data_IF_855045589459
#
_entry.id   IF_855045589459
#
_cell.length_a   1.000
_cell.length_b   1.000
_cell.length_c   1.000
_cell.angle_alpha   90.00
_cell.angle_beta   90.00
_cell.angle_gamma   90.00
#
_symmetry.space_group_name_H-M   'P 1'
#
loop_
_entity.id
_entity.type
_entity.pdbx_description
1 polymer ?
#
# COMPACT_ATOMS: atom_id res chain seq x y z
N UNK A 1 -17.39 -0.69 -38.16
CA UNK A 1 -16.84 0.31 -37.75
C UNK A 1 -15.77 -0.65 -36.21
N UNK A 2 -14.84 -1.33 -36.38
CA UNK A 2 -13.82 -1.68 -35.19
C UNK A 2 -13.96 -0.58 -34.00
N UNK A 3 -14.48 -1.38 -32.91
CA UNK A 3 -14.33 -1.00 -31.38
C UNK A 3 -12.97 -0.35 -31.07
N UNK A 4 -12.90 0.97 -30.85
CA UNK A 4 -11.55 1.31 -30.28
C UNK A 4 -11.63 0.74 -28.89
N UNK A 5 -10.39 -0.04 -28.88
CA UNK A 5 -10.25 -0.70 -27.19
C UNK A 5 -10.26 0.66 -26.53
N UNK A 6 -10.90 -0.07 -24.98
CA UNK A 6 -10.48 1.31 -24.31
C UNK A 6 -10.48 0.04 -22.42
N UNK A 7 -9.98 1.04 -21.81
CA UNK A 7 -10.05 -0.12 -20.40
C UNK A 7 -11.12 0.76 -19.66
N UNK A 8 -11.32 -0.34 -18.42
CA UNK A 8 -12.52 0.50 -17.23
C UNK A 8 -11.96 1.67 -16.54
N UNK A 9 -12.82 2.69 -16.46
CA UNK A 9 -12.34 3.91 -15.82
C UNK A 9 -12.31 3.39 -14.28
N UNK A 10 -10.88 3.84 -14.06
CA UNK A 10 -10.30 4.12 -12.79
C UNK A 10 -9.13 3.20 -12.60
N UNK A 11 -8.97 1.81 -13.76
CA UNK A 11 -8.12 1.05 -14.15
C UNK A 11 -6.66 1.75 -14.73
N UNK A 12 -5.51 1.22 -14.68
CA UNK A 12 -4.52 1.14 -15.65
C UNK A 12 -3.58 0.29 -15.91
N UNK A 13 -3.21 0.47 -17.18
CA UNK A 13 -2.00 -0.20 -17.82
C UNK A 13 -0.53 0.11 -17.18
N UNK A 14 0.31 -0.65 -17.11
CA UNK A 14 1.87 -0.31 -16.51
C UNK A 14 2.94 -0.58 -17.75
N UNK A 15 2.91 0.23 -18.12
CA UNK A 15 4.26 -0.03 -19.39
C UNK A 15 5.93 -0.66 -18.63
N UNK A 16 6.73 -1.48 -19.19
CA UNK A 16 8.01 -1.64 -18.74
C UNK A 16 8.82 -0.93 -17.37
N UNK A 17 8.65 -0.13 -17.78
CA UNK A 17 9.11 1.33 -16.99
C UNK A 17 8.78 1.43 -15.50
N UNK A 18 6.74 1.47 -16.09
CA UNK A 18 6.62 1.96 -14.89
C UNK A 18 6.03 0.59 -13.33
N UNK A 19 6.01 -0.07 -14.54
CA UNK A 19 6.53 -1.99 -13.77
C UNK A 19 7.56 -1.98 -13.15
N UNK A 20 8.81 -1.57 -13.40
CA UNK A 20 10.06 -1.46 -13.16
C UNK A 20 10.16 -0.64 -12.02
N UNK A 21 9.45 0.41 -11.73
CA UNK A 21 9.25 1.35 -10.81
C UNK A 21 8.73 0.75 -9.53
N UNK A 22 7.47 0.41 -10.04
CA UNK A 22 6.68 -0.12 -8.82
C UNK A 22 7.28 -1.68 -8.31
N UNK A 23 8.14 -2.12 -9.19
CA UNK A 23 8.76 -3.69 -8.10
C UNK A 23 9.61 -3.01 -7.56
N UNK A 24 10.48 -2.00 -7.66
CA UNK A 24 11.37 -1.19 -6.64
C UNK A 24 10.34 -1.17 -5.69
N UNK A 25 9.03 -0.32 -5.64
CA UNK A 25 8.56 0.04 -4.15
C UNK A 25 8.30 -1.48 -3.60
N UNK A 26 7.88 -2.67 -4.43
CA UNK A 26 7.61 -3.87 -3.79
C UNK A 26 8.74 -4.68 -3.29
N UNK A 27 9.45 -4.47 -3.71
CA UNK A 27 11.19 -5.07 -3.27
C UNK A 27 11.41 -4.59 -2.15
N UNK A 28 11.56 -2.98 -2.00
CA UNK A 28 12.05 -2.22 -0.29
C UNK A 28 11.17 -2.69 0.31
N UNK A 29 9.66 -2.60 0.26
CA UNK A 29 8.79 -3.24 1.02
C UNK A 29 9.28 -4.76 1.87
N UNK A 30 9.13 -5.46 1.28
CA UNK A 30 8.98 -6.54 1.26
C UNK A 30 10.59 -6.87 2.08
N UNK A 31 11.81 -6.58 1.96
CA UNK A 31 13.29 -6.40 2.47
C UNK A 31 12.97 -5.99 3.51
N UNK A 32 12.00 -5.08 4.11
CA UNK A 32 12.07 -4.61 5.04
C UNK A 32 10.93 -5.40 5.98
N UNK A 33 10.08 -5.93 6.10
CA UNK A 33 9.39 -7.00 6.38
C UNK A 33 10.03 -8.41 6.75
N UNK A 34 10.59 -8.65 6.12
CA UNK A 34 11.46 -9.86 5.84
C UNK A 34 12.74 -10.06 7.03
N UNK A 35 13.19 -8.51 7.40
CA UNK A 35 14.01 -8.58 8.08
C UNK A 35 13.16 -8.20 9.83
N UNK A 36 12.26 -8.38 9.66
CA UNK A 36 11.13 -8.14 10.98
C UNK A 36 10.73 -9.85 10.99
N UNK A 37 10.69 -11.11 10.30
CA UNK A 37 10.69 -11.77 10.38
C UNK A 37 8.96 -12.24 9.84
N UNK A 38 8.41 -11.43 9.04
CA UNK A 38 7.43 -11.42 8.61
C UNK A 38 7.44 -12.37 7.08
N UNK A 39 6.58 -13.34 7.12
CA UNK A 39 5.95 -14.31 6.20
C UNK A 39 5.06 -13.82 4.87
N UNK A 40 5.54 -14.57 3.61
CA UNK A 40 4.55 -13.68 2.78
C UNK A 40 3.38 -14.92 2.84
N UNK A 41 2.63 -14.59 2.36
CA UNK A 41 0.98 -14.92 2.20
C UNK A 41 0.03 -14.16 0.81
N UNK A 42 -1.02 -15.34 0.11
CA UNK A 42 -1.99 -14.51 -0.44
C UNK A 42 -3.43 -15.27 -0.42
N UNK A 43 -3.99 -14.34 -0.65
CA UNK A 43 -5.52 -14.97 -0.88
C UNK A 43 -6.56 -14.78 -2.36
N UNK A 44 -7.28 -15.57 -2.12
CA UNK A 44 -7.85 -15.24 -3.45
C UNK A 44 -8.41 -13.66 -3.65
N UNK A 45 -8.77 -13.22 -5.10
CA UNK A 45 -8.76 -12.15 -5.31
C UNK A 45 -10.59 -12.08 -5.50
N UNK A 46 -11.06 -12.94 -5.09
CA UNK A 46 -12.75 -13.32 -5.22
C UNK A 46 -12.96 -13.75 -3.42
N UNK A 47 -13.90 -13.04 -3.22
CA UNK A 47 -13.80 -13.90 -1.74
C UNK A 47 -15.90 -13.82 -1.67
N UNK A 48 -16.55 -14.09 -1.11
CA UNK A 48 -17.87 -14.75 -1.07
C UNK A 48 -18.49 -13.28 -0.21
N UNK A 49 -19.49 -12.55 -0.61
CA UNK A 49 -20.44 -11.32 0.02
C UNK A 49 -20.99 -12.02 1.28
N UNK A 50 -20.67 -12.79 1.63
CA UNK A 50 -20.83 -13.18 3.32
C UNK A 50 -19.73 -12.92 3.70
N UNK A 51 -18.54 -12.74 3.40
CA UNK A 51 -17.32 -12.43 3.65
C UNK A 51 -16.81 -11.53 4.00
N UNK A 52 -17.55 -10.32 2.98
CA UNK A 52 -16.62 -8.64 2.48
C UNK A 52 -18.03 -7.95 3.14
N UNK A 53 -19.59 -8.55 3.26
CA UNK A 53 -20.70 -7.52 3.75
C UNK A 53 -20.41 -7.13 5.08
N UNK A 54 -20.93 -6.27 5.13
CA UNK A 54 -21.06 -5.54 7.03
C UNK A 54 -19.73 -5.40 7.73
N UNK A 55 -18.77 -5.13 7.02
CA UNK A 55 -17.46 -5.29 7.15
C UNK A 55 -16.99 -3.99 7.52
N UNK A 56 -17.22 -3.03 6.78
CA UNK A 56 -16.42 -1.83 5.89
C UNK A 56 -17.62 -0.46 6.70
N UNK A 57 -18.66 -1.02 6.88
CA UNK A 57 -19.87 -0.35 7.21
C UNK A 57 -20.18 0.10 5.63
N UNK A 58 -21.83 1.27 5.78
CA UNK A 58 -22.55 1.10 5.08
C UNK A 58 -22.22 1.97 3.91
N UNK A 59 -20.95 2.86 3.66
CA UNK A 59 -20.36 3.31 3.05
C UNK A 59 -19.95 2.35 2.26
N UNK A 60 -18.54 1.55 2.90
CA UNK A 60 -17.64 0.45 2.64
C UNK A 60 -18.64 -0.90 1.76
N UNK A 61 -19.61 -1.04 2.18
CA UNK A 61 -20.15 -2.03 1.61
C UNK A 61 -21.17 -1.53 0.13
N UNK A 62 -21.36 -0.31 0.09
CA UNK A 62 -21.76 0.34 -1.53
C UNK A 62 -20.53 -0.13 -2.56
N UNK A 63 -19.41 0.23 -1.92
CA UNK A 63 -18.53 1.11 -2.55
C UNK A 63 -17.64 -1.48 -3.15
N UNK A 64 -18.27 -2.16 -2.63
CA UNK A 64 -18.14 -3.43 -3.12
C UNK A 64 -18.35 -3.66 -4.79
N UNK A 65 -17.17 -4.31 -5.30
CA UNK A 65 -17.58 -4.53 -6.36
C UNK A 65 -18.11 -6.21 -6.60
N UNK A 66 -19.47 -6.65 -6.60
CA UNK A 66 -20.41 -7.67 -6.89
C UNK A 66 -20.30 -8.07 -7.97
N UNK A 67 -19.82 -9.48 -8.56
CA UNK A 67 -19.81 -10.40 -9.41
C UNK A 67 -21.01 -11.46 -9.34
N UNK A 68 -21.49 -11.18 -10.77
CA UNK A 68 -22.43 -11.96 -10.89
C UNK A 68 -22.40 -13.30 -11.26
N UNK A 69 -23.55 -14.08 -10.78
CA UNK A 69 -23.41 -15.78 -10.74
C UNK A 69 -23.12 -16.21 -12.53
N UNK A 70 -22.37 -17.09 -12.53
CA UNK A 70 -22.24 -17.53 -14.08
C UNK A 70 -23.57 -18.43 -13.81
N UNK A 71 -23.69 -18.30 -15.59
CA UNK A 71 -24.70 -19.42 -15.92
C UNK A 71 -26.00 -18.43 -16.37
N UNK A 72 -27.50 -18.84 -15.95
CA UNK A 72 -28.43 -17.87 -15.22
C UNK A 72 -28.54 -17.21 -13.96
N UNK A 73 -27.77 -15.96 -13.79
CA UNK A 73 -27.70 -14.79 -12.81
C UNK A 73 -29.53 -14.61 -11.60
N UNK A 74 -30.05 -14.81 -12.97
CA UNK A 74 -31.99 -14.71 -12.34
C UNK A 74 -32.65 -15.81 -11.92
N UNK A 75 -31.94 -16.88 -11.95
CA UNK A 75 -32.55 -17.87 -11.55
C UNK A 75 -32.97 -18.52 -9.80
N UNK A 76 -32.60 -17.20 -9.17
CA UNK A 76 -32.82 -17.25 -7.60
C UNK A 76 -34.07 -16.34 -7.68
N UNK A 77 -34.45 -15.47 -8.43
CA UNK A 77 -35.19 -14.03 -8.17
C UNK A 77 -36.51 -14.30 -9.07
N UNK A 78 -37.54 -13.85 -8.51
CA UNK A 78 -38.90 -13.94 -8.83
C UNK A 78 -39.50 -13.08 -9.58
N UNK A 79 -40.13 -12.94 -10.27
CA UNK A 79 -40.69 -12.02 -11.40
C UNK A 79 -41.64 -10.60 -10.43
N UNK A 80 -41.84 -10.88 -9.49
CA UNK A 80 -42.61 -9.88 -8.18
C UNK A 80 -41.16 -9.07 -8.04
N UNK A 81 -40.04 -9.98 -7.57
CA UNK A 81 -39.09 -8.61 -7.29
C UNK A 81 -38.11 -7.93 -8.51
N UNK A 82 -38.14 -8.74 -9.00
CA UNK A 82 -37.99 -7.75 -10.93
C UNK A 82 -38.49 -6.58 -10.86
N UNK A 83 -39.99 -6.83 -10.55
CA UNK A 83 -40.96 -5.56 -10.80
C UNK A 83 -40.95 -4.78 -9.51
N UNK A 84 -40.62 -4.83 -8.15
CA UNK A 84 -39.74 -4.28 -7.30
C UNK A 84 -38.46 -3.31 -7.23
N UNK A 85 -37.40 -3.90 -8.44
CA UNK A 85 -36.44 -2.59 -8.44
C UNK A 85 -35.74 -2.61 -7.92
N UNK A 86 -35.30 -3.52 -6.40
CA UNK A 86 -35.01 -3.11 -5.35
C UNK A 86 -33.12 -3.85 -5.58
N UNK A 87 -32.07 -3.30 -6.25
CA UNK A 87 -31.03 -3.46 -6.27
C UNK A 87 -29.96 -4.01 -5.44
N UNK A 88 -30.11 -3.81 -4.17
CA UNK A 88 -29.44 -4.58 -3.17
C UNK A 88 -30.11 -6.25 -2.89
N UNK A 89 -31.17 -6.10 -3.13
CA UNK A 89 -31.76 -7.40 -2.73
C UNK A 89 -31.83 -8.05 -4.04
N UNK A 90 -31.89 -7.69 -5.06
CA UNK A 90 -31.49 -8.19 -6.67
C UNK A 90 -29.78 -9.13 -6.66
N UNK A 91 -29.12 -7.67 -6.24
CA UNK A 91 -27.79 -8.60 -6.12
C UNK A 91 -27.24 -9.48 -5.23
N UNK A 92 -28.14 -9.39 -3.78
CA UNK A 92 -27.73 -10.17 -3.03
C UNK A 92 -27.79 -11.56 -3.68
N UNK A 93 -28.75 -11.74 -4.57
CA UNK A 93 -29.27 -12.56 -5.07
C UNK A 93 -28.82 -13.41 -6.09
N UNK A 94 -28.63 -12.32 -6.87
CA UNK A 94 -27.96 -12.52 -8.33
C UNK A 94 -26.59 -12.63 -8.11
N UNK A 95 -25.46 -12.46 -6.94
CA UNK A 95 -24.19 -12.67 -6.55
C UNK A 95 -23.83 -13.26 -5.45
N UNK A 96 -22.88 -14.33 -5.70
CA UNK A 96 -22.46 -14.68 -4.43
C UNK A 96 -21.05 -14.54 -3.40
N UNK A 97 -20.50 -13.37 -5.06
CA UNK A 97 -19.18 -13.54 -4.49
C UNK A 97 -18.56 -11.61 -4.86
N UNK A 98 -17.82 -11.27 -4.46
CA UNK A 98 -17.31 -10.23 -4.71
C UNK A 98 -15.95 -9.86 -5.27
N UNK A 99 -15.11 -8.43 -5.61
CA UNK A 99 -13.85 -8.69 -5.77
C UNK A 99 -13.38 -8.05 -3.87
N UNK A 100 -12.06 -8.19 -3.83
CA UNK A 100 -12.23 -8.22 -2.21
C UNK A 100 -12.13 -6.35 -2.17
N UNK A 101 -12.34 -5.76 -1.21
CA UNK A 101 -11.94 -4.39 -0.90
C UNK A 101 -10.63 -4.29 -0.21
N UNK A 102 -10.00 -5.05 0.52
CA UNK A 102 -8.80 -4.56 1.48
C UNK A 102 -8.17 -6.09 1.59
N UNK A 103 -7.09 -6.58 2.21
CA UNK A 103 -6.42 -7.90 2.85
C UNK A 103 -6.60 -8.15 3.75
N UNK A 104 -7.19 -7.43 4.37
CA UNK A 104 -7.57 -7.45 6.30
C UNK A 104 -8.62 -8.12 6.35
N UNK A 105 -9.58 -8.48 6.05
CA UNK A 105 -10.97 -9.09 6.26
C UNK A 105 -10.96 -10.42 5.50
N UNK A 106 -10.04 -10.40 4.25
CA UNK A 106 -9.64 -12.12 3.72
C UNK A 106 -8.77 -12.63 4.44
N UNK A 107 -7.38 -12.00 5.32
CA UNK A 107 -6.56 -12.22 6.03
C UNK A 107 -7.41 -13.06 7.45
N UNK A 108 -8.15 -11.94 7.77
CA UNK A 108 -9.18 -12.88 9.29
C UNK A 108 -9.91 -14.23 8.76
N UNK A 109 -10.47 -14.51 7.36
CA UNK A 109 -10.83 -15.67 7.22
C UNK A 109 -9.97 -16.32 7.37
N UNK A 110 -8.80 -16.06 6.44
CA UNK A 110 -7.42 -17.21 6.43
C UNK A 110 -7.11 -17.25 8.36
N UNK A 111 -6.79 -16.71 8.83
CA UNK A 111 -6.60 -17.16 10.20
C UNK A 111 -7.47 -17.86 10.49
N UNK A 112 -8.24 -18.00 10.69
CA UNK A 112 -9.58 -19.01 11.14
C UNK A 112 -9.58 -20.18 10.33
N UNK A 113 -9.52 -20.09 9.32
CA UNK A 113 -9.41 -21.69 8.48
C UNK A 113 -8.47 -22.42 8.35
N UNK A 114 -7.06 -21.70 9.05
CA UNK A 114 -5.50 -22.46 9.08
C UNK A 114 -5.32 -22.05 10.43
N UNK A 115 -6.30 -22.19 11.32
CA UNK A 115 -6.02 -21.67 12.91
C UNK A 115 -4.74 -22.98 13.43
N UNK A 116 -5.43 -24.51 12.87
CA UNK A 116 -4.51 -25.42 13.17
C UNK A 116 -2.83 -25.76 12.43
N UNK A 117 -2.83 -24.66 11.78
CA UNK A 117 -1.35 -24.88 10.96
C UNK A 117 -0.52 -23.33 11.22
N UNK A 118 -1.13 -22.68 11.84
CA UNK A 118 -0.81 -21.36 12.31
C UNK A 118 0.06 -21.14 13.57
N UNK A 119 1.23 -20.66 13.96
CA UNK A 119 1.73 -20.57 14.88
C UNK A 119 1.75 -19.40 15.41
N UNK A 120 0.79 -18.86 16.59
CA UNK A 120 0.68 -17.64 16.91
C UNK A 120 1.60 -17.16 18.06
N UNK A 121 2.53 -16.18 18.09
CA UNK A 121 2.31 -14.65 17.80
C UNK A 121 2.37 -15.10 15.78
N UNK A 122 1.65 -14.70 15.00
CA UNK A 122 1.59 -14.98 13.76
C UNK A 122 1.99 -13.67 12.29
N UNK A 123 3.52 -13.34 11.96
CA UNK A 123 3.78 -12.25 11.35
C UNK A 123 3.52 -12.69 9.59
N UNK A 124 2.51 -11.94 9.15
CA UNK A 124 2.39 -12.02 7.70
C UNK A 124 2.51 -10.62 6.85
N UNK A 125 3.32 -10.62 5.51
CA UNK A 125 2.79 -9.94 4.57
C UNK A 125 2.14 -10.34 3.91
N UNK A 126 1.65 -9.31 3.08
CA UNK A 126 0.63 -9.57 1.45
C UNK A 126 0.97 -8.75 0.40
N UNK A 127 1.26 -8.58 -0.88
CA UNK A 127 0.64 -7.31 -1.44
C UNK A 127 0.06 -8.29 -3.08
N UNK A 128 -1.14 -7.63 -3.18
CA UNK A 128 -1.98 -7.68 -3.61
C UNK A 128 -2.57 -6.99 -4.52
N UNK A 129 -3.19 -6.87 -5.66
CA UNK A 129 -4.54 -5.60 -5.94
C UNK A 129 -5.77 -5.76 -4.89
N UNK A 130 -6.81 -4.95 -4.73
CA UNK A 130 -7.79 -4.89 -3.95
C UNK A 130 -8.96 -4.11 -5.35
N UNK A 131 -10.09 -4.15 -4.67
CA UNK A 131 -10.77 -3.31 -6.00
C UNK A 131 -12.02 -2.53 -4.83
N UNK A 132 -12.46 -0.79 -5.49
CA UNK A 132 -12.73 -0.56 -4.89
C UNK A 132 -13.95 0.82 -5.82
N UNK A 133 -14.60 0.82 -5.51
CA UNK A 133 -15.97 1.20 -6.92
C UNK A 133 -16.06 2.91 -6.35
N UNK A 134 -14.71 3.29 -5.82
CA UNK A 134 -14.29 4.95 -5.74
C UNK A 134 -14.88 5.57 -6.68
N UNK A 135 -15.15 6.96 -7.05
CA UNK A 135 -14.96 8.21 -8.33
C UNK A 135 -13.44 8.08 -8.31
N UNK A 136 -12.93 8.02 -9.52
CA UNK A 136 -11.51 8.22 -9.94
C UNK A 136 -10.90 9.53 -9.96
N UNK A 137 -9.95 10.14 -8.95
CA UNK A 137 -9.38 10.71 -8.61
C UNK A 137 -7.71 10.84 -8.53
N UNK A 138 -7.33 12.08 -8.67
CA UNK A 138 -5.46 12.20 -8.68
C UNK A 138 -5.87 10.87 -7.34
N UNK A 139 -4.31 9.72 -6.93
CA UNK A 139 -4.15 9.36 -5.56
C UNK A 139 -5.20 8.05 -5.53
N UNK A 140 -6.75 8.40 -6.21
CA UNK A 140 -7.78 7.05 -6.01
C UNK A 140 -8.32 6.62 -7.31
N UNK A 141 -7.74 5.17 -7.37
CA UNK A 141 -8.34 4.27 -8.10
C UNK A 141 -9.60 3.25 -7.88
N UNK A 142 -9.56 3.05 -8.92
CA UNK A 142 -10.68 1.69 -8.63
C UNK A 142 -10.23 0.29 -8.04
N UNK A 143 -9.06 0.02 -8.92
CA UNK A 143 -8.56 -0.77 -8.80
C UNK A 143 -6.73 -0.71 -8.78
N UNK A 144 -5.74 -1.05 -7.31
CA UNK A 144 -4.77 -0.63 -6.51
C UNK A 144 -3.99 -1.57 -5.94
N UNK A 145 -2.72 -1.24 -5.45
CA UNK A 145 -1.89 -2.28 -4.71
C UNK A 145 -1.76 -2.10 -3.49
N UNK A 146 -2.34 -2.92 -2.60
CA UNK A 146 -2.16 -2.86 -0.78
C UNK A 146 -0.90 -3.79 -0.47
N UNK A 147 0.48 -3.07 -0.04
CA UNK A 147 1.02 -3.69 0.53
C UNK A 147 1.16 -3.82 2.04
N UNK A 148 0.26 -5.15 2.63
CA UNK A 148 -0.40 -5.26 4.04
C UNK A 148 0.59 -6.10 4.79
N UNK A 149 1.58 -5.45 6.35
CA UNK A 149 1.73 -6.73 7.12
C UNK A 149 0.96 -6.36 8.42
N UNK A 150 0.86 -7.43 8.74
CA UNK A 150 -0.16 -7.69 9.99
C UNK A 150 0.51 -9.12 11.20
N UNK A 151 0.26 -8.77 12.32
CA UNK A 151 0.38 -9.57 13.61
C UNK A 151 -0.87 -9.70 14.35
N UNK A 152 -0.89 -11.19 14.10
CA UNK A 152 -2.24 -11.57 15.19
C UNK A 152 -1.85 -12.96 16.26
N UNK A 153 -2.41 -12.95 17.30
CA UNK A 153 -2.37 -13.33 18.29
C UNK A 153 -1.52 -13.24 19.31
N UNK A 154 -1.34 -11.80 19.40
CA UNK A 154 -0.56 -11.23 20.74
C UNK A 154 -1.40 -9.78 21.32
N UNK A 155 -1.34 -9.56 22.28
CA UNK A 155 -2.03 -8.39 22.33
C UNK A 155 -0.86 -7.54 23.23
N UNK A 156 0.63 -7.84 23.13
CA UNK A 156 1.67 -7.19 22.56
C UNK A 156 1.32 -5.63 21.85
N UNK A 157 1.79 -4.47 22.96
CA UNK A 157 1.99 -3.16 22.00
C UNK A 157 3.48 -3.37 21.50
N UNK A 158 4.18 -4.10 21.76
CA UNK A 158 5.92 -4.36 21.25
C UNK A 158 5.03 -4.09 19.76
N UNK A 159 4.24 -5.23 18.88
CA UNK A 159 4.28 -5.38 17.44
C UNK A 159 3.71 -3.54 16.94
N UNK A 160 2.90 -3.11 17.70
CA UNK A 160 2.79 -1.34 17.49
C UNK A 160 3.98 -1.04 17.25
N UNK A 161 5.03 -0.97 17.82
CA UNK A 161 6.51 -0.52 17.64
C UNK A 161 7.25 -0.79 16.93
N UNK A 162 7.68 -2.17 16.60
CA UNK A 162 7.58 -2.67 15.17
C UNK A 162 7.29 -2.24 13.97
N UNK A 163 5.92 -1.94 13.59
CA UNK A 163 5.11 -2.04 12.47
C UNK A 163 5.46 -0.17 12.48
N UNK A 164 5.76 0.46 13.56
CA UNK A 164 6.47 2.33 12.72
C UNK A 164 7.70 2.35 12.55
N UNK A 165 8.44 1.18 13.42
CA UNK A 165 10.22 0.91 12.82
C UNK A 165 10.12 0.65 11.64
N UNK A 166 9.19 -0.55 11.00
CA UNK A 166 8.92 -0.90 9.88
C UNK A 166 8.51 0.34 8.84
N UNK A 167 7.65 0.94 9.20
CA UNK A 167 6.96 2.16 8.70
C UNK A 167 8.46 3.14 8.42
N UNK A 168 9.23 3.58 9.16
CA UNK A 168 10.60 4.34 9.24
C UNK A 168 11.54 4.22 8.20
N UNK A 169 11.78 2.86 8.57
CA UNK A 169 13.06 2.09 7.32
C UNK A 169 12.50 2.17 6.38
N UNK A 170 11.39 2.12 5.63
CA UNK A 170 10.73 1.67 4.72
C UNK A 170 10.75 3.12 3.47
N UNK A 171 10.28 4.59 4.22
CA UNK A 171 10.41 6.04 3.89
C UNK A 171 11.94 6.09 3.56
N UNK A 172 13.13 5.72 4.78
CA UNK A 172 14.09 6.02 5.09
C UNK A 172 14.57 5.67 3.67
N UNK A 173 14.47 4.06 3.07
CA UNK A 173 15.23 3.68 1.98
C UNK A 173 14.52 3.78 0.87
N UNK A 174 13.31 4.85 0.87
CA UNK A 174 12.73 5.74 -0.54
C UNK A 174 13.44 6.85 -0.61
N UNK A 175 14.32 7.93 0.76
CA UNK A 175 14.41 8.78 0.86
C UNK A 175 13.28 9.90 0.68
N UNK A 176 12.21 9.36 1.23
CA UNK A 176 10.80 10.19 1.17
C UNK A 176 10.88 10.47 2.72
N UNK A 177 10.68 11.69 3.33
CA UNK A 177 9.91 12.62 4.32
C UNK A 177 8.88 12.27 4.55
N UNK A 178 8.62 11.75 6.02
CA UNK A 178 6.86 11.59 6.13
C UNK A 178 6.64 11.78 7.99
N UNK A 179 5.37 12.31 8.02
CA UNK A 179 4.92 12.44 9.29
C UNK A 179 4.18 11.00 9.71
N UNK A 180 4.30 10.68 10.55
CA UNK A 180 3.87 9.14 11.22
C UNK A 180 2.68 9.74 12.21
N UNK A 181 1.13 9.45 12.17
CA UNK A 181 0.28 10.08 12.48
C UNK A 181 -0.28 8.90 14.20
N UNK A 182 -0.20 9.10 14.74
CA UNK A 182 -0.63 8.19 15.78
C UNK A 182 -1.60 8.67 17.10
N UNK A 183 -2.98 7.74 17.20
CA UNK A 183 -3.70 8.38 17.91
C UNK A 183 -4.42 6.66 18.62
N UNK A 184 -5.86 6.76 19.55
CA UNK A 184 -6.15 5.45 19.78
C UNK A 184 -7.45 5.47 19.72
N UNK A 185 -8.36 4.27 19.70
CA UNK A 185 -10.20 4.62 18.97
C UNK A 185 -10.12 4.49 21.38
N UNK A 186 -9.85 3.71 21.94
CA UNK A 186 -10.24 4.19 23.52
C UNK A 186 -9.96 5.37 23.86
N UNK A 187 -8.81 6.31 23.75
CA UNK A 187 -9.28 7.86 23.76
C UNK A 187 -10.01 8.45 23.04
N UNK A 188 -10.50 8.38 21.73
CA UNK A 188 -11.80 9.03 21.31
C UNK A 188 -13.39 8.21 21.97
N UNK A 189 -13.30 7.09 22.34
CA UNK A 189 -14.24 6.75 23.00
C UNK A 189 -14.18 7.51 24.87
N UNK A 190 -13.24 7.25 25.31
CA UNK A 190 -13.06 8.06 26.57
C UNK A 190 -13.32 9.68 26.14
N UNK A 191 -13.22 10.23 25.11
CA UNK A 191 -13.13 12.07 24.50
C UNK A 191 -15.01 12.02 24.80
N UNK A 192 -15.55 11.18 23.91
CA UNK A 192 -17.07 10.82 23.73
C UNK A 192 -17.74 10.51 25.14
N UNK A 193 -17.06 10.17 25.89
CA UNK A 193 -17.69 9.24 27.69
C UNK A 193 -17.65 11.00 27.99
N UNK A 194 -17.00 11.77 28.40
CA UNK A 194 -16.77 12.63 29.10
C UNK A 194 -17.21 13.75 28.55
N UNK A 195 -17.65 13.97 27.29
CA UNK A 195 -18.69 15.23 26.92
C UNK A 195 -19.73 14.69 27.39
N UNK A 196 -20.10 13.51 27.64
CA UNK A 196 -21.55 12.97 27.44
C UNK A 196 -22.65 12.80 26.03
N UNK A 197 -21.68 12.40 25.27
CA UNK A 197 -22.27 11.79 23.89
C UNK A 197 -21.24 10.54 23.37
N UNK A 198 -21.64 9.53 24.24
CA UNK A 198 -21.02 8.27 24.23
C UNK A 198 -21.59 7.52 23.14
N UNK A 199 -23.22 7.52 22.87
CA UNK A 199 -23.63 7.29 22.11
C UNK A 199 -23.68 7.95 20.06
N UNK A 200 -22.93 9.17 20.23
CA UNK A 200 -22.23 10.05 19.04
C UNK A 200 -21.10 9.57 19.15
N UNK A 201 -20.08 8.79 19.68
CA UNK A 201 -18.90 8.43 18.98
C UNK A 201 -18.60 8.19 17.46
N UNK A 202 -19.31 7.62 16.66
CA UNK A 202 -19.48 7.31 15.30
C UNK A 202 -19.61 8.87 14.18
N UNK A 203 -21.08 9.56 14.82
CA UNK A 203 -21.07 10.82 14.21
C UNK A 203 -19.26 12.03 14.31
N UNK A 204 -19.15 11.81 15.92
CA UNK A 204 -18.14 12.73 15.89
C UNK A 204 -16.74 12.17 15.07
N UNK A 205 -16.07 11.27 15.28
CA UNK A 205 -15.38 10.61 14.89
C UNK A 205 -15.18 10.95 12.87
N UNK A 206 -16.18 10.95 12.59
CA UNK A 206 -16.45 11.36 11.24
C UNK A 206 -16.56 12.77 10.88
N UNK A 207 -16.83 13.59 11.67
CA UNK A 207 -16.56 14.78 11.98
C UNK A 207 -14.92 15.32 12.45
N UNK A 208 -14.90 15.13 13.08
CA UNK A 208 -12.99 15.68 13.13
C UNK A 208 -12.42 14.88 12.52
N UNK A 209 -12.20 13.68 11.69
CA UNK A 209 -11.33 13.12 10.93
C UNK A 209 -11.54 14.52 9.73
N UNK A 210 -12.54 15.36 9.96
CA UNK A 210 -12.37 16.31 7.85
C UNK A 210 -12.07 17.59 8.67
N UNK A 211 -11.59 17.21 9.96
CA UNK A 211 -10.88 19.17 10.64
C UNK A 211 -9.44 19.59 9.53
N UNK A 212 -8.76 18.88 9.33
CA UNK A 212 -7.23 19.89 8.39
C UNK A 212 -8.24 19.91 7.09
N UNK A 213 -9.10 19.49 6.68
CA UNK A 213 -10.01 19.99 5.31
C UNK A 213 -11.00 21.03 5.48
N UNK A 214 -11.62 20.82 6.28
CA UNK A 214 -13.52 21.81 6.03
C UNK A 214 -12.88 22.75 7.36
N UNK A 215 -12.02 22.67 8.26
CA UNK A 215 -12.00 23.70 9.37
C UNK A 215 -13.00 23.40 10.02
N UNK A 216 -12.73 24.14 12.03
CA UNK A 216 -13.05 24.18 12.83
C UNK A 216 -14.75 24.10 12.72
N UNK A 217 -15.03 25.41 12.32
CA UNK A 217 -16.48 25.86 12.21
C UNK A 217 -17.38 24.74 11.46
N UNK A 218 -17.11 24.18 10.27
CA UNK A 218 -17.63 23.18 9.16
C UNK A 218 -18.15 21.73 10.40
N UNK A 219 -17.18 21.56 11.10
CA UNK A 219 -17.04 20.22 11.91
C UNK A 219 -17.70 20.47 13.18
N UNK A 220 -18.04 21.78 13.70
CA UNK A 220 -18.57 22.26 14.19
C UNK A 220 -19.83 22.15 14.10
N UNK A 221 -20.85 22.92 12.58
CA UNK A 221 -22.12 22.73 11.80
C UNK A 221 -22.38 21.14 11.88
N UNK A 222 -21.52 20.01 11.13
CA UNK A 222 -21.88 19.05 11.37
C UNK A 222 -21.98 18.54 12.47
N UNK A 223 -21.05 18.41 13.58
CA UNK A 223 -21.58 17.75 14.86
C UNK A 223 -22.94 18.21 14.97
N UNK A 224 -23.26 19.94 15.27
CA UNK A 224 -24.96 20.00 15.61
C UNK A 224 -26.11 19.27 14.64
N UNK A 225 -26.11 19.02 13.87
CA UNK A 225 -26.61 18.22 12.25
C UNK A 225 -26.69 17.29 12.68
N UNK A 226 -25.46 16.48 13.57
CA UNK A 226 -25.94 15.13 13.88
C UNK A 226 -25.99 15.23 15.44
N UNK A 227 -26.62 15.96 15.81
CA UNK A 227 -27.67 15.77 17.26
C UNK A 227 -26.23 16.31 18.65
N UNK A 228 -25.44 16.88 18.39
CA UNK A 228 -24.96 17.40 19.76
C UNK A 228 -25.00 18.56 19.97
N UNK A 229 -24.85 19.10 21.16
CA UNK A 229 -25.30 19.97 21.98
C UNK A 229 -24.57 21.39 21.74
N UNK A 230 -24.27 22.35 22.14
CA UNK A 230 -23.55 23.31 22.33
C UNK A 230 -22.30 23.29 23.18
N UNK A 231 -23.09 22.52 24.33
CA UNK A 231 -22.29 22.27 25.67
C UNK A 231 -20.73 21.17 25.30
N UNK A 232 -21.40 20.21 24.71
CA UNK A 232 -20.93 18.99 23.89
C UNK A 232 -19.90 19.46 23.33
N UNK A 233 -19.80 20.56 22.05
CA UNK A 233 -19.35 20.65 20.99
C UNK A 233 -17.68 21.83 22.29
N UNK A 234 -18.80 22.93 22.72
CA UNK A 234 -17.46 23.15 23.34
C UNK A 234 -16.46 22.53 24.10
N UNK A 235 -17.05 21.02 25.07
CA UNK A 235 -15.90 20.44 25.73
C UNK A 235 -15.08 20.05 25.19
N UNK A 236 -15.52 19.60 23.58
CA UNK A 236 -14.87 18.59 22.41
C UNK A 236 -13.98 19.72 22.27
N UNK A 237 -14.42 20.84 21.99
CA UNK A 237 -13.15 21.98 20.79
C UNK A 237 -11.77 22.05 21.11
N UNK A 238 -11.06 22.00 23.19
CA UNK A 238 -9.85 22.45 23.26
C UNK A 238 -9.23 21.22 23.03
N UNK A 239 -9.80 19.41 23.14
CA UNK A 239 -9.47 18.92 23.18
C UNK A 239 -9.44 18.29 22.16
N UNK A 240 -9.97 18.63 20.23
CA UNK A 240 -9.07 18.34 19.18
C UNK A 240 -8.44 19.44 18.59
N UNK A 241 -7.89 20.64 19.49
CA UNK A 241 -7.51 21.69 19.17
C UNK A 241 -6.09 22.16 19.80
N UNK A 242 -6.27 21.09 20.84
CA UNK A 242 -4.68 20.58 21.94
C UNK A 242 -3.69 21.00 20.99
N UNK A 243 -2.63 21.56 20.86
CA UNK A 243 -1.67 21.88 20.82
C UNK A 243 -0.38 21.16 21.56
N UNK A 244 0.83 21.21 21.04
CA UNK A 244 2.44 20.82 22.21
C UNK A 244 2.85 19.81 21.54
N UNK A 245 3.80 19.11 22.38
CA UNK A 245 4.63 17.99 22.13
C UNK A 245 3.82 16.78 22.79
N UNK A 246 4.33 15.44 22.45
CA UNK A 246 3.53 14.26 22.44
C UNK A 246 2.78 14.28 23.95
N UNK A 247 4.31 14.24 24.68
CA UNK A 247 3.93 14.32 26.17
C UNK A 247 3.18 15.12 26.80
N UNK A 248 2.68 16.59 26.52
CA UNK A 248 2.29 17.50 27.23
C UNK A 248 0.71 17.12 26.80
N UNK A 249 0.51 16.63 25.51
CA UNK A 249 -0.91 16.32 24.86
C UNK A 249 -1.51 14.84 25.81
N UNK A 250 -0.46 14.26 25.98
CA UNK A 250 -1.00 12.81 26.58
C UNK A 250 -1.24 13.36 27.96
N UNK A 251 -0.49 14.44 28.97
CA UNK A 251 -0.71 14.45 30.27
C UNK A 251 -1.88 14.88 29.94
N UNK A 252 -1.97 15.93 29.24
CA UNK A 252 -3.49 16.96 29.19
C UNK A 252 -4.59 16.00 28.98
N UNK A 253 -4.83 15.72 27.58
CA UNK A 253 -6.08 14.35 27.97
C UNK A 253 -6.14 13.44 28.98
N UNK A 254 -5.22 12.81 29.83
CA UNK A 254 -5.32 11.87 30.70
C UNK A 254 -5.85 12.76 32.07
N UNK A 255 -5.51 13.85 32.09
CA UNK A 255 -6.45 15.00 33.27
C UNK A 255 -7.96 14.76 32.54
N UNK A 256 -8.09 15.17 31.42
CA UNK A 256 -9.69 15.14 30.71
C UNK A 256 -10.13 14.04 30.99
N UNK A 257 -9.61 13.04 30.78
CA UNK A 257 -10.49 11.69 30.86
C UNK A 257 -10.17 10.70 31.94
N UNK A 258 -9.82 10.93 33.08
CA UNK A 258 -9.95 10.43 34.34
C UNK A 258 -10.86 10.21 35.14
N UNK A 259 -12.04 10.05 34.19
CA UNK A 259 -13.59 9.66 34.81
C UNK A 259 -13.96 8.47 33.30
N UNK A 260 -13.07 7.96 32.74
CA UNK A 260 -13.25 7.03 31.62
C UNK A 260 -11.67 6.31 31.62
N UNK A 261 -12.44 5.10 32.52
CA UNK A 261 -11.26 3.80 32.60
C UNK A 261 -11.24 3.49 31.22
N UNK A 262 -11.84 3.52 29.75
CA UNK A 262 -11.40 3.29 28.57
C UNK A 262 -10.59 4.35 28.12
N UNK A 263 -10.79 5.95 27.77
CA UNK A 263 -9.78 6.91 28.19
C UNK A 263 -8.34 6.20 28.40
N UNK A 264 -8.43 6.46 29.44
CA UNK A 264 -6.78 6.25 30.34
C UNK A 264 -6.15 5.48 30.14
N UNK A 265 -6.91 3.74 29.53
CA UNK A 265 -6.37 2.51 28.88
C UNK A 265 -5.46 3.65 27.32
N UNK A 266 -5.95 4.15 26.91
CA UNK A 266 -5.33 4.29 25.58
C UNK A 266 -4.69 5.22 26.15
N UNK A 267 -4.69 6.18 27.07
CA UNK A 267 -3.41 6.82 27.51
C UNK A 267 -2.21 5.96 27.52
N UNK A 268 -2.30 5.40 28.26
CA UNK A 268 -1.18 4.31 28.82
C UNK A 268 -0.93 3.52 27.73
N UNK A 269 -1.71 3.18 26.44
CA UNK A 269 -1.40 2.35 25.55
C UNK A 269 0.08 2.96 24.90
N UNK A 270 -0.64 4.46 24.32
CA UNK A 270 0.05 5.40 24.25
C UNK A 270 1.14 5.90 24.34
N UNK A 271 1.27 6.06 25.91
CA UNK A 271 2.54 6.21 26.66
C UNK A 271 3.50 5.05 26.36
N UNK A 272 3.24 3.90 26.50
CA UNK A 272 4.25 2.62 26.19
C UNK A 272 4.76 2.57 25.00
N UNK A 273 3.63 3.10 23.64
CA UNK A 273 4.58 2.95 22.65
C UNK A 273 5.39 4.25 22.24
N UNK A 274 5.08 5.13 22.63
CA UNK A 274 5.93 6.32 22.35
C UNK A 274 7.16 6.54 23.58
N UNK A 275 6.92 5.75 24.64
CA UNK A 275 7.88 5.59 25.26
C UNK A 275 9.08 4.74 25.03
N UNK A 276 8.91 3.76 24.17
CA UNK A 276 9.87 2.57 23.49
C UNK A 276 10.49 3.39 22.55
N UNK A 277 9.48 4.11 21.50
CA UNK A 277 9.83 4.41 19.78
C UNK A 277 10.89 5.63 20.26
N UNK A 278 10.55 6.47 21.85
CA UNK A 278 11.04 7.58 21.77
C UNK A 278 11.93 8.71 20.57
N UNK A 279 13.25 8.66 20.42
CA UNK A 279 14.08 9.68 19.55
C UNK A 279 14.54 8.27 18.54
N UNK A 280 13.88 7.49 18.47
CA UNK A 280 15.14 5.97 17.56
C UNK A 280 14.40 6.33 16.21
N UNK A 281 13.29 7.21 16.04
CA UNK A 281 12.49 7.08 14.66
C UNK A 281 13.28 8.45 13.97
N UNK A 282 13.91 8.03 12.49
CA UNK A 282 14.33 9.27 11.90
C UNK A 282 12.83 10.10 11.80
N UNK A 283 11.35 9.77 11.46
CA UNK A 283 10.80 10.63 10.66
C UNK A 283 9.74 10.99 11.62
N UNK A 284 9.12 12.41 12.25
CA UNK A 284 8.42 12.32 13.26
C UNK A 284 6.79 11.93 13.53
N UNK A 285 7.14 11.49 14.84
CA UNK A 285 6.21 10.48 14.81
C UNK A 285 4.92 11.40 15.99
N UNK A 286 3.70 11.75 15.40
CA UNK A 286 2.75 12.47 16.28
C UNK A 286 1.63 12.32 17.06
N UNK A 287 1.59 12.80 18.33
CA UNK A 287 0.07 12.32 18.58
C UNK A 287 -0.90 13.39 17.81
N UNK A 288 -1.94 12.74 17.28
CA UNK A 288 -2.72 13.95 16.55
C UNK A 288 -4.25 13.18 17.28
N UNK A 289 -4.93 13.46 18.14
CA UNK A 289 -6.00 13.64 18.48
C UNK A 289 -7.52 13.79 17.76
N UNK A 290 -7.35 14.36 16.10
CA UNK A 290 -8.24 14.40 15.56
C UNK A 290 -8.12 13.14 14.07
N UNK A 291 -6.79 12.58 14.50
CA UNK A 291 -7.02 11.31 13.48
C UNK A 291 -7.92 10.20 14.14
N UNK A 292 -9.12 10.53 13.49
CA UNK A 292 -10.23 9.20 13.87
C UNK A 292 -10.59 8.28 12.99
N UNK A 293 -9.60 8.61 11.68
CA UNK A 293 -10.08 7.85 10.63
C UNK A 293 -9.58 5.90 10.82
N UNK A 294 -10.29 5.15 9.76
CA UNK A 294 -9.33 3.74 9.69
C UNK A 294 -11.34 3.04 9.60
N UNK A 295 -11.08 1.86 9.23
CA UNK A 295 -12.28 0.83 9.48
C UNK A 295 -12.67 0.32 10.60
N UNK A 296 -14.18 0.27 10.46
CA UNK A 296 -14.86 0.46 11.87
C UNK A 296 -14.78 -0.40 12.85
N UNK A 297 -13.44 -1.51 12.10
CA UNK A 297 -13.18 -3.07 13.27
C UNK A 297 -12.22 -2.72 14.11
N UNK A 298 -11.41 -1.01 14.17
CA UNK A 298 -10.13 -0.53 14.72
C UNK A 298 -10.39 -0.98 16.36
N UNK A 299 -9.82 -1.29 17.44
CA UNK A 299 -10.06 -1.18 18.48
C UNK A 299 -9.30 -0.41 19.86
N UNK A 300 -7.68 -0.08 19.37
CA UNK A 300 -6.58 0.14 20.07
C UNK A 300 -6.31 1.29 19.13
N UNK A 301 -4.96 1.43 19.27
CA UNK A 301 -3.71 2.66 18.23
C UNK A 301 -4.32 2.18 16.76
N UNK A 302 -4.15 3.44 16.37
CA UNK A 302 -4.53 3.98 14.75
C UNK A 302 -3.19 4.17 14.38
N UNK A 303 -3.52 4.37 13.13
CA UNK A 303 -1.84 5.08 12.64
C UNK A 303 -2.27 5.46 11.00
N UNK A 304 -1.76 6.44 10.83
CA UNK A 304 -1.47 7.18 9.04
C UNK A 304 -0.46 7.65 9.14
N UNK A 305 0.19 7.50 7.98
CA UNK A 305 1.08 8.62 7.41
C UNK A 305 1.21 9.52 5.95
N UNK A 306 1.57 10.56 6.10
CA UNK A 306 1.43 11.34 5.25
C UNK A 306 3.07 11.62 5.07
N UNK A 307 3.20 12.01 3.37
CA UNK A 307 4.40 12.62 2.89
C UNK A 307 4.47 14.03 3.33
N UNK A 308 5.70 14.71 3.40
CA UNK A 308 5.50 16.25 3.80
C UNK A 308 5.90 16.73 2.84
N UNK A 309 6.93 16.06 1.53
CA UNK A 309 7.15 17.07 0.51
C UNK A 309 6.04 16.75 -0.69
N UNK A 310 5.17 16.35 -0.37
CA UNK A 310 3.99 16.28 -1.85
C UNK A 310 2.46 16.03 -1.33
N UNK A 311 1.89 16.96 -1.67
CA UNK A 311 0.48 17.01 -1.42
C UNK A 311 -0.49 16.20 -2.43
N UNK A 312 -0.58 14.78 -1.23
CA UNK A 312 -1.41 13.46 -1.02
C UNK A 312 -2.02 13.15 -0.17
N UNK A 313 -2.89 12.76 -0.39
CA UNK A 313 -3.92 11.42 0.71
C UNK A 313 -3.07 10.46 1.84
N UNK A 314 -3.19 9.99 2.65
CA UNK A 314 -2.18 9.03 3.51
C UNK A 314 -1.83 8.19 2.57
N UNK A 315 -0.70 7.63 2.83
CA UNK A 315 0.46 7.15 1.68
C UNK A 315 0.50 5.55 2.62
N UNK A 316 -0.01 5.55 4.29
CA UNK A 316 -0.06 4.22 5.04
C UNK A 316 -0.78 4.41 6.17
N UNK A 317 -1.44 3.16 6.04
CA UNK A 317 -2.10 3.52 7.78
C UNK A 317 -2.40 2.43 7.90
N UNK A 318 -3.04 2.03 9.02
CA UNK A 318 -3.46 1.31 10.20
C UNK A 318 -3.96 1.06 11.43
N UNK A 319 -3.57 0.08 11.92
CA UNK A 319 -4.46 0.14 13.55
C UNK A 319 -4.58 -1.61 14.10
N UNK A 320 -5.09 -1.45 15.73
CA UNK A 320 -5.39 -2.85 15.96
C UNK A 320 -6.84 -3.04 16.04
N UNK A 321 -6.77 -4.11 15.67
CA UNK A 321 -8.42 -5.00 15.68
C UNK A 321 -8.38 -5.95 16.62
N UNK A 322 -8.66 -6.51 17.67
CA UNK A 322 -9.37 -7.56 18.77
C UNK A 322 -10.13 -8.50 18.19
N UNK A 323 -11.11 -7.88 17.20
CA UNK A 323 -12.75 -8.78 17.10
C UNK A 323 -12.79 -8.88 15.88
N UNK A 324 -11.97 -9.12 14.79
CA UNK A 324 -12.19 -8.93 13.81
C UNK A 324 -12.01 -10.69 13.06
N UNK A 325 -11.78 -11.39 13.69
CA UNK A 325 -11.74 -13.17 13.88
C UNK A 325 -12.94 -13.76 14.38
N UNK A 326 -13.57 -12.97 15.30
CA UNK A 326 -14.66 -12.74 15.63
C UNK A 326 -15.46 -13.31 14.55
N UNK A 327 -15.81 -12.40 13.42
CA UNK A 327 -16.99 -12.54 12.80
C UNK A 327 -16.82 -13.94 11.89
N UNK A 328 -15.96 -14.22 12.37
CA UNK A 328 -16.05 -15.75 11.18
C UNK A 328 -15.50 -17.04 12.70
N UNK A 329 -16.40 -16.62 13.69
CA UNK A 329 -16.39 -17.59 14.72
C UNK A 329 -15.08 -17.89 15.83
N UNK A 330 -13.87 -16.88 15.63
CA UNK A 330 -13.03 -17.16 16.07
C UNK A 330 -12.81 -15.80 17.19
N UNK A 331 -13.61 -15.90 18.05
CA UNK A 331 -13.16 -14.49 19.03
C UNK A 331 -11.96 -14.91 20.25
N UNK A 332 -11.79 -13.36 20.32
CA UNK A 332 -10.01 -13.61 21.30
C UNK A 332 -8.77 -13.37 20.75
N UNK A 333 -8.81 -13.61 19.39
CA UNK A 333 -7.82 -12.92 19.01
C UNK A 333 -7.34 -11.38 18.30
N UNK A 334 -6.23 -11.22 18.97
CA UNK A 334 -6.09 -9.76 18.82
C UNK A 334 -5.58 -9.35 17.19
N UNK A 335 -5.05 -8.54 16.84
CA UNK A 335 -4.12 -8.04 15.71
C UNK A 335 -4.10 -6.89 15.48
N UNK A 336 -2.94 -6.22 14.92
CA UNK A 336 -2.37 -5.31 14.47
C UNK A 336 -2.00 -5.41 12.92
N UNK A 337 -2.14 -3.72 12.23
CA UNK A 337 -1.32 -4.18 11.40
C UNK A 337 -1.40 -2.96 10.64
N UNK A 338 -0.64 -2.85 9.24
CA UNK A 338 -0.50 -1.78 8.69
C UNK A 338 -0.21 -2.05 6.69
N UNK A 339 -0.75 -0.83 6.06
CA UNK A 339 -1.26 -0.99 4.64
C UNK A 339 -0.58 -0.14 3.93
N UNK A 340 0.31 -0.61 2.82
CA UNK A 340 0.86 0.69 2.49
C UNK A 340 0.75 0.92 0.64
N UNK A 341 0.01 1.73 0.72
CA UNK A 341 -0.74 2.54 -0.51
C UNK A 341 0.41 2.26 -1.52
N UNK A 342 0.44 1.27 -2.14
CA UNK A 342 1.50 1.26 -3.21
C UNK A 342 1.51 2.31 -4.54
N UNK A 343 0.21 2.43 -4.72
CA UNK A 343 0.10 3.36 -5.61
C UNK A 343 0.16 4.64 -5.79
N UNK A 344 0.22 4.91 -3.78
CA UNK A 344 0.22 6.63 -3.76
C UNK A 344 1.61 7.06 -3.33
N UNK A 345 2.22 5.70 -2.85
CA UNK A 345 3.59 5.46 -3.11
C UNK A 345 4.45 5.76 -4.24
N UNK A 346 3.80 5.31 -5.22
CA UNK A 346 4.38 5.36 -6.61
C UNK A 346 4.52 6.88 -7.12
N UNK A 347 3.60 7.65 -6.80
CA UNK A 347 2.92 8.64 -7.18
C UNK A 347 3.58 9.81 -6.59
N UNK A 348 4.45 9.63 -5.43
CA UNK A 348 5.16 10.65 -4.59
C UNK A 348 6.33 10.27 -5.05
N UNK A 349 6.88 9.47 -5.24
CA UNK A 349 8.20 9.05 -5.54
C UNK A 349 8.38 9.36 -7.40
N UNK A 350 7.20 9.31 -8.18
CA UNK A 350 7.47 10.04 -9.47
C UNK A 350 6.91 11.59 -9.51
N UNK A 351 6.48 12.34 -8.25
CA UNK A 351 6.81 13.86 -8.26
C UNK A 351 8.12 14.22 -7.51
N UNK A 352 8.89 13.33 -6.54
CA UNK A 352 10.38 13.41 -6.05
C UNK A 352 10.96 13.10 -6.81
N UNK A 353 11.08 12.70 -8.40
CA UNK A 353 12.07 11.52 -8.87
C UNK A 353 13.10 11.30 -8.18
N UNK A 354 12.33 10.48 -6.92
CA UNK A 354 13.40 9.04 -5.94
C UNK A 354 13.33 8.14 -6.11
N UNK A 355 13.71 7.78 -7.38
CA UNK A 355 13.91 6.20 -8.04
C UNK A 355 15.16 6.17 -8.16
N UNK A 356 16.33 5.62 -7.64
CA UNK A 356 17.70 5.01 -7.95
C UNK A 356 17.65 4.56 -9.78
N UNK A 357 18.47 5.09 -10.15
CA UNK A 357 18.87 5.53 -11.95
C UNK A 357 18.79 3.73 -12.22
N UNK A 358 19.52 2.51 -11.53
CA UNK A 358 19.03 1.28 -12.07
C UNK A 358 17.55 0.60 -11.66
N UNK A 359 16.93 1.79 -10.91
CA UNK A 359 15.14 0.79 -10.64
C UNK A 359 14.66 0.68 -12.27
N UNK A 360 15.06 1.18 -12.70
CA UNK A 360 14.51 1.08 -14.87
C UNK A 360 14.15 -0.22 -14.73
N UNK A 361 14.80 -1.35 -14.47
CA UNK A 361 14.06 -2.33 -15.20
C UNK A 361 15.29 -2.95 -16.32
N UNK A 362 15.40 -1.80 -17.39
CA UNK A 362 15.94 -1.80 -18.76
C UNK A 362 16.96 -3.10 -18.70
N UNK A 363 17.20 -3.93 -20.35
CA UNK A 363 18.21 -3.87 -20.43
C UNK A 363 19.44 -3.31 -20.33
N UNK A 364 20.57 -3.92 -19.96
CA UNK A 364 21.76 -2.69 -19.48
C UNK A 364 22.83 -3.53 -20.74
N UNK A 365 22.96 -4.71 -21.31
CA UNK A 365 23.59 -4.79 -22.53
C UNK A 365 23.03 -4.95 -23.73
N UNK A 366 22.78 -4.41 -25.34
CA UNK A 366 22.80 -5.08 -26.18
C UNK A 366 23.67 -5.45 -27.23
N UNK A 367 23.65 -6.03 -27.81
CA UNK A 367 24.95 -7.10 -28.80
C UNK A 367 24.46 -6.57 -30.18
N UNK A 368 25.02 -6.23 -31.21
CA UNK A 368 24.65 -5.62 -32.17
C UNK A 368 24.85 -7.02 -33.30
N UNK A 369 24.09 -7.10 -33.90
CA UNK A 369 23.42 -8.14 -34.99
C UNK A 369 23.87 -7.55 -36.49
N UNK A 370 25.15 -7.89 -36.68
CA UNK A 370 25.40 -7.69 -38.01
C UNK A 370 25.83 -9.06 -39.03
N UNK A 371 25.45 -10.32 -38.73
CA UNK A 371 25.00 -11.37 -39.50
C UNK A 371 25.22 -12.64 -38.69
N UNK A 372 25.18 -13.62 -39.35
CA UNK A 372 25.37 -15.46 -38.41
C UNK A 372 26.67 -15.48 -38.11
N UNK A 373 27.50 -15.30 -38.97
CA UNK A 373 28.77 -15.65 -37.91
C UNK A 373 29.08 -14.53 -37.08
N UNK A 374 28.70 -12.59 -36.93
CA UNK A 374 28.95 -12.63 -35.51
C UNK A 374 28.18 -12.39 -34.69
N UNK A 375 27.04 -13.07 -34.75
CA UNK A 375 25.77 -13.35 -33.95
C UNK A 375 26.27 -14.95 -33.14
N UNK A 376 27.42 -15.83 -34.01
CA UNK A 376 27.54 -16.98 -33.37
C UNK A 376 28.41 -16.61 -32.72
N UNK A 377 29.37 -15.49 -32.18
CA UNK A 377 30.56 -15.60 -31.98
C UNK A 377 30.04 -14.87 -30.79
N UNK A 378 29.21 -13.71 -30.65
CA UNK A 378 28.44 -12.90 -29.45
C UNK A 378 27.63 -13.79 -28.89
N UNK A 379 27.05 -14.84 -28.83
CA UNK A 379 26.14 -15.60 -28.35
C UNK A 379 26.85 -15.99 -26.89
N UNK A 380 27.79 -16.71 -27.36
CA UNK A 380 28.13 -17.43 -25.60
C UNK A 380 28.61 -16.24 -24.81
N UNK A 381 29.19 -15.34 -25.39
CA UNK A 381 29.66 -14.16 -24.31
C UNK A 381 28.39 -13.35 -23.85
N UNK A 382 27.24 -12.84 -24.45
CA UNK A 382 25.49 -12.83 -24.02
C UNK A 382 25.38 -13.97 -23.39
N UNK A 383 25.33 -14.93 -23.19
CA UNK A 383 25.06 -15.88 -21.95
C UNK A 383 25.62 -15.59 -21.08
N UNK A 384 27.14 -15.40 -21.11
CA UNK A 384 28.14 -15.40 -19.70
C UNK A 384 27.63 -14.08 -19.02
N UNK A 385 27.36 -13.14 -20.05
CA UNK A 385 27.01 -11.80 -19.29
C UNK A 385 25.47 -12.30 -18.40
N UNK A 386 24.45 -12.65 -19.31
CA UNK A 386 23.71 -13.35 -18.29
C UNK A 386 23.38 -14.14 -17.18
N UNK A 387 24.51 -14.93 -17.12
CA UNK A 387 24.97 -16.14 -15.85
C UNK A 387 25.66 -15.36 -15.00
N UNK A 388 26.28 -13.65 -15.25
CA UNK A 388 26.93 -12.64 -14.47
C UNK A 388 25.81 -11.96 -13.82
N UNK A 389 24.67 -12.03 -14.08
CA UNK A 389 23.77 -11.07 -13.49
C UNK A 389 23.24 -9.74 -14.92
N UNK A 390 23.60 -9.68 -15.88
CA UNK A 390 23.71 -8.41 -16.68
C UNK A 390 22.57 -8.63 -17.77
N UNK A 391 21.13 -7.54 -17.47
CA UNK A 391 20.50 -8.36 -18.03
C UNK A 391 20.93 -7.56 -19.96
N UNK A 392 20.78 -8.67 -21.09
CA UNK A 392 21.41 -8.59 -22.19
C UNK A 392 20.66 -8.98 -23.43
N UNK A 393 20.31 -8.60 -23.96
CA UNK A 393 19.77 -8.55 -25.19
C UNK A 393 20.60 -8.76 -26.93
N UNK A 394 20.83 -9.71 -27.43
CA UNK A 394 21.04 -9.35 -28.46
C UNK A 394 20.00 -9.26 -29.99
N UNK A 395 20.57 -8.07 -30.76
CA UNK A 395 19.29 -7.52 -31.64
C UNK A 395 19.13 -8.72 -32.16
N UNK A 396 17.53 -9.21 -32.47
CA UNK A 396 17.42 -10.38 -33.50
C UNK A 396 17.75 -10.39 -34.74
N UNK A 397 17.34 -9.10 -35.57
CA UNK A 397 17.25 -9.11 -37.01
C UNK A 397 18.85 -8.39 -37.54
N UNK A 398 19.43 -9.04 -38.77
CA UNK A 398 20.47 -8.44 -39.53
C UNK A 398 20.33 -7.21 -40.12
N UNK A 399 19.84 -6.08 -38.96
CA UNK A 399 19.90 -4.86 -40.05
C UNK A 399 20.87 -3.60 -39.69
N UNK A 400 20.93 -3.15 -40.82
CA UNK A 400 21.53 -1.27 -40.49
C UNK A 400 21.96 -1.07 -39.01
N UNK A 401 23.19 -1.06 -38.70
CA UNK A 401 23.66 -0.75 -37.13
C UNK A 401 22.87 0.56 -36.42
N UNK A 402 22.52 1.46 -37.42
CA UNK A 402 22.11 2.74 -37.00
C UNK A 402 20.80 2.57 -36.76
N UNK A 403 19.96 1.68 -37.33
CA UNK A 403 18.44 1.14 -36.44
C UNK A 403 18.58 0.53 -35.52
N UNK A 404 19.80 -0.48 -35.22
CA UNK A 404 19.90 -1.21 -34.15
C UNK A 404 20.46 -0.09 -32.95
N UNK A 405 21.27 0.74 -32.72
CA UNK A 405 21.47 2.04 -31.87
C UNK A 405 20.10 2.40 -32.18
N UNK A 406 19.66 3.09 -32.90
CA UNK A 406 18.28 3.98 -32.33
C UNK A 406 17.45 3.00 -31.36
N UNK A 407 17.08 1.44 -31.53
CA UNK A 407 16.89 0.55 -30.76
C UNK A 407 17.20 1.15 -29.60
N UNK A 408 18.57 0.94 -29.23
CA UNK A 408 19.15 0.66 -27.79
C UNK A 408 18.93 2.02 -27.33
N UNK A 409 19.13 3.31 -28.01
CA UNK A 409 18.57 4.93 -27.63
C UNK A 409 17.22 4.72 -27.33
N UNK A 410 16.51 4.35 -27.59
CA UNK A 410 14.62 4.65 -27.28
C UNK A 410 14.47 3.89 -26.39
N UNK A 411 15.18 2.58 -25.61
CA UNK A 411 15.29 1.64 -24.58
C UNK A 411 16.16 2.55 -24.06
N UNK A 412 17.05 3.21 -23.72
CA UNK A 412 17.92 3.50 -23.26
C UNK A 412 18.56 2.33 -22.38
N UNK A 413 19.21 2.03 -23.26
CA UNK A 413 20.25 0.90 -22.84
C UNK A 413 21.25 1.80 -23.06
N UNK A 414 22.48 1.24 -21.08
CA UNK A 414 23.28 2.20 -21.57
C UNK A 414 24.58 1.55 -22.22
N UNK A 415 24.59 0.43 -22.35
CA UNK A 415 25.99 -0.51 -22.93
C UNK A 415 25.25 -1.21 -24.79
N UNK A 416 26.26 -0.88 -25.77
CA UNK A 416 26.23 -2.03 -26.78
C UNK A 416 27.74 -2.12 -27.20
N UNK A 417 27.32 -3.87 -27.08
CA UNK A 417 28.85 -4.32 -27.63
C UNK A 417 28.57 -4.74 -29.22
N UNK A 418 29.82 -4.24 -29.91
CA UNK A 418 29.67 -4.73 -31.36
C UNK A 418 30.92 -5.90 -31.49
N UNK A 419 31.01 -7.01 -32.39
CA UNK A 419 31.72 -7.80 -32.89
C UNK A 419 31.58 -7.66 -34.66
N UNK A 420 33.19 -7.28 -34.89
CA UNK A 420 32.70 -7.05 -36.44
C UNK A 420 34.07 -8.34 -36.19
N UNK A 421 34.40 -8.25 -38.03
CA UNK A 421 35.43 -9.13 -37.94
C UNK A 421 36.62 -9.29 -37.56
N UNK A 422 37.14 -7.64 -37.50
CA UNK A 422 38.51 -7.33 -36.85
C UNK A 422 38.08 -7.78 -35.40
N UNK A 423 37.28 -7.28 -34.28
CA UNK A 423 37.51 -8.30 -33.07
C UNK A 423 37.13 -9.27 -33.00
N UNK A 424 35.91 -10.48 -33.66
CA UNK A 424 36.50 -11.52 -33.65
C UNK A 424 38.03 -11.95 -33.91
N UNK A 425 38.81 -12.21 -34.79
CA UNK A 425 40.20 -12.29 -35.54
C UNK A 425 41.01 -11.51 -33.95
N UNK A 426 40.65 -10.64 -33.18
CA UNK A 426 41.62 -10.26 -31.95
C UNK A 426 41.00 -10.86 -30.96
N UNK A 427 39.94 -11.83 -30.88
CA UNK A 427 39.08 -12.72 -29.77
C UNK A 427 38.22 -11.19 -28.69
N UNK A 428 38.10 -10.31 -29.43
CA UNK A 428 37.45 -9.27 -28.51
C UNK A 428 36.49 -8.58 -29.04
N UNK A 429 35.89 -7.46 -28.30
CA UNK A 429 34.91 -6.97 -28.82
C UNK A 429 34.50 -5.38 -28.52
N UNK A 430 34.03 -4.69 -28.78
CA UNK A 430 33.82 -2.84 -28.84
C UNK A 430 32.68 -2.72 -27.99
N UNK A 431 32.67 -2.70 -26.67
CA UNK A 431 32.07 -2.17 -25.61
C UNK A 431 31.89 -0.65 -25.97
N UNK A 432 30.72 0.04 -25.98
CA UNK A 432 30.21 1.36 -26.19
C UNK A 432 29.37 1.74 -25.04
N UNK A 433 29.80 3.32 -24.13
CA UNK A 433 28.70 3.13 -23.26
C UNK A 433 27.88 4.35 -24.07
N UNK A 434 26.51 4.20 -24.34
CA UNK A 434 25.95 5.05 -25.04
C UNK A 434 25.35 6.74 -23.95
N UNK A 435 25.82 6.68 -22.83
CA UNK A 435 25.49 8.03 -22.10
C UNK A 435 26.90 8.71 -22.86
N UNK A 436 27.78 8.55 -22.04
CA UNK A 436 29.31 8.90 -22.47
C UNK A 436 30.40 9.42 -24.13
N UNK A 437 29.39 7.97 -25.01
CA UNK A 437 29.93 7.94 -26.69
C UNK A 437 31.28 6.90 -26.35
N UNK A 438 31.92 6.60 -25.09
CA UNK A 438 33.20 6.31 -25.21
C UNK A 438 32.69 4.65 -25.23
N UNK A 439 34.16 4.42 -26.19
CA UNK A 439 34.14 2.95 -26.65
C UNK A 439 35.56 1.88 -26.32
N UNK A 440 35.22 1.00 -25.45
CA UNK A 440 36.34 -0.02 -25.12
C UNK A 440 36.66 -1.02 -26.09
N UNK A 441 37.77 -1.36 -26.58
CA UNK A 441 38.07 -2.91 -27.20
C UNK A 441 38.47 -4.10 -26.72
N UNK A 442 37.44 -4.91 -25.52
CA UNK A 442 37.73 -5.40 -24.68
C UNK A 442 37.44 -7.29 -24.98
N UNK A 443 38.29 -8.21 -24.10
CA UNK A 443 37.97 -8.98 -24.33
C UNK A 443 36.57 -9.60 -23.68
N UNK A 444 35.80 -10.80 -23.39
CA UNK A 444 34.58 -11.15 -23.09
C UNK A 444 34.68 -11.11 -21.55
N UNK A 445 35.59 -11.32 -20.86
CA UNK A 445 35.43 -11.12 -19.29
C UNK A 445 35.52 -9.75 -18.93
N UNK A 446 36.54 -9.02 -19.48
CA UNK A 446 36.74 -7.76 -19.15
C UNK A 446 35.56 -6.61 -19.87
N UNK A 447 35.40 -7.00 -20.69
CA UNK A 447 33.37 -6.52 -20.85
C UNK A 447 31.98 -6.79 -19.92
N UNK A 448 32.43 -8.22 -19.09
CA UNK A 448 31.42 -8.30 -18.19
C UNK A 448 32.27 -7.65 -16.71
N UNK A 449 33.50 -7.54 -16.65
CA UNK A 449 33.68 -6.95 -15.51
C UNK A 449 33.41 -5.52 -15.43
N UNK A 450 33.38 -4.47 -16.41
CA UNK A 450 33.24 -3.04 -17.28
C UNK A 450 31.76 -3.14 -16.38
N UNK A 451 30.66 -3.66 -17.13
CA UNK A 451 29.07 -3.35 -16.96
C UNK A 451 28.79 -4.03 -15.41
N UNK A 452 29.20 -4.86 -14.52
CA UNK A 452 29.29 -5.07 -13.28
C UNK A 452 29.53 -3.80 -12.28
#
# INVERSE_FOLDING_TARGET
MANKPSIVKGTRDFGPQEMARRNYIFNTIRSVYELYGFQQIETPAMETLQTLMGKYGEEGDKLLFKVLNSGDCLAKVTDEELKERNSLHLAAKMCEKGLRYDLTVPFARYVVMHREELQLPFKRYQVQPVWRADRPQKGRYREFYQFDGDVVGSDSLLNEVELMQIVDTVFQRFGVRVQIKINNRKILTGIAEVIGAADKIVDITVAIDKLDKIGIDNVNAELREDGLTEEQIQKLQPIILLEGTNDEKLNTIAEVLKDSETGLKGVEELRYILGILGTSLRNELQLDLTLARGLNYYTGAIFEVKALDVQIGSITGGGRYDNLTGIFGMPGISGVGISFGVDRIYDVLNQLDAYPKDATGSTQLLFINFGPQETAYCLPVATKAREAGIRTEVFPDSTKMKKQMSYANAKQIPYVALAGETEIAAGKLTLKNMETGEQQLLTPDELINAIK
#
